data_IF_686818895824
#
_entry.id   IF_686818895824
#
_cell.length_a   1.000
_cell.length_b   1.000
_cell.length_c   1.000
_cell.angle_alpha   90.00
_cell.angle_beta   90.00
_cell.angle_gamma   90.00
#
_symmetry.space_group_name_H-M   'P 1'
#
loop_
_entity.id
_entity.type
_entity.pdbx_description
1 polymer ?
#
# COMPACT_ATOMS: atom_id res chain seq x y z
N UNK A 1 31.03 -75.97 53.18
CA UNK A 1 32.47 -76.20 52.78
C UNK A 1 32.75 -75.29 51.08
N UNK A 2 33.82 -74.90 51.03
CA UNK A 2 34.78 -73.96 49.65
C UNK A 2 33.87 -73.87 48.80
N UNK A 3 34.33 -72.79 48.61
CA UNK A 3 35.42 -71.85 47.74
C UNK A 3 34.47 -71.39 46.15
N UNK A 4 34.21 -70.45 45.80
CA UNK A 4 35.00 -69.18 45.07
C UNK A 4 35.24 -69.30 43.65
N UNK A 5 34.69 -68.54 43.15
CA UNK A 5 34.83 -67.49 41.89
C UNK A 5 34.08 -66.35 41.12
N UNK A 6 34.19 -65.20 41.37
CA UNK A 6 34.49 -64.17 40.54
C UNK A 6 34.35 -64.27 39.13
N UNK A 7 34.09 -62.86 38.70
CA UNK A 7 33.37 -61.81 38.82
C UNK A 7 32.71 -60.81 37.63
N UNK A 8 32.85 -59.41 38.18
CA UNK A 8 32.28 -58.22 37.34
C UNK A 8 30.65 -57.88 36.92
N UNK A 9 29.92 -57.01 36.92
CA UNK A 9 30.23 -55.54 37.68
C UNK A 9 29.35 -54.37 37.29
N UNK A 10 28.53 -54.15 38.45
CA UNK A 10 27.84 -53.09 38.87
C UNK A 10 27.46 -51.97 37.16
N UNK A 11 25.68 -52.08 37.61
CA UNK A 11 25.25 -50.51 37.49
C UNK A 11 23.49 -50.65 37.30
N UNK A 12 23.36 -49.77 38.21
CA UNK A 12 22.51 -48.72 38.31
C UNK A 12 21.23 -49.13 38.72
N UNK A 13 20.44 -48.86 38.88
CA UNK A 13 19.91 -47.91 39.92
C UNK A 13 18.56 -47.53 39.89
N UNK A 14 17.48 -47.39 40.66
CA UNK A 14 16.06 -46.51 40.90
C UNK A 14 16.38 -45.34 40.68
N UNK A 15 16.16 -44.79 39.32
CA UNK A 15 15.50 -43.77 39.19
C UNK A 15 14.13 -43.16 39.67
N UNK A 16 14.63 -42.24 40.68
CA UNK A 16 13.33 -41.68 41.41
C UNK A 16 12.73 -40.67 40.03
N UNK A 17 11.37 -40.70 40.52
CA UNK A 17 10.16 -39.71 39.80
C UNK A 17 10.80 -38.49 39.80
N UNK A 18 11.57 -37.69 39.41
CA UNK A 18 12.10 -35.90 38.99
C UNK A 18 10.96 -35.89 37.95
N UNK A 19 9.78 -35.10 37.50
CA UNK A 19 9.28 -34.47 36.89
C UNK A 19 9.95 -33.47 36.70
N UNK A 20 10.06 -34.24 35.16
CA UNK A 20 10.75 -33.07 34.01
C UNK A 20 9.60 -32.06 33.21
N UNK A 21 9.32 -31.14 34.77
CA UNK A 21 9.34 -30.02 34.18
C UNK A 21 10.09 -29.55 32.90
N UNK A 22 10.36 -29.86 32.35
CA UNK A 22 11.14 -29.16 31.06
C UNK A 22 10.55 -27.91 31.37
N UNK A 23 11.12 -26.63 31.09
CA UNK A 23 10.63 -25.57 30.93
C UNK A 23 10.26 -25.45 29.49
N UNK A 24 8.58 -25.43 29.52
CA UNK A 24 8.63 -24.94 27.90
C UNK A 24 8.87 -23.41 28.01
N UNK A 25 10.02 -23.55 27.12
CA UNK A 25 10.50 -22.35 26.70
C UNK A 25 9.42 -21.81 25.66
N UNK A 26 8.38 -21.17 26.44
CA UNK A 26 7.86 -20.12 25.41
C UNK A 26 8.58 -19.38 25.05
N UNK A 27 8.90 -19.84 23.97
CA UNK A 27 10.01 -19.39 22.80
C UNK A 27 9.25 -17.80 22.90
N UNK A 28 9.21 -16.99 23.50
CA UNK A 28 9.15 -15.34 23.29
C UNK A 28 8.98 -15.36 21.48
N UNK A 29 7.74 -15.19 21.00
CA UNK A 29 7.75 -14.71 19.66
C UNK A 29 9.05 -13.58 19.83
N UNK A 30 9.82 -13.85 18.36
CA UNK A 30 10.67 -13.00 18.51
C UNK A 30 10.09 -11.36 18.00
N UNK A 31 10.21 -10.70 18.57
CA UNK A 31 10.28 -9.30 18.28
C UNK A 31 11.07 -8.79 16.83
N UNK A 32 9.64 -8.68 16.16
CA UNK A 32 10.51 -8.22 14.91
C UNK A 32 10.48 -6.78 14.40
N UNK A 33 11.40 -6.17 13.77
CA UNK A 33 12.06 -4.91 14.06
C UNK A 33 13.08 -4.05 15.08
N UNK A 34 13.37 -5.17 15.92
CA UNK A 34 13.97 -4.76 17.30
C UNK A 34 15.18 -4.18 16.90
N UNK A 35 16.30 -5.34 16.41
CA UNK A 35 17.15 -5.20 15.86
C UNK A 35 17.83 -5.04 14.56
N UNK A 36 18.47 -3.78 14.42
CA UNK A 36 19.24 -2.77 13.47
C UNK A 36 19.89 -3.89 12.55
N UNK A 37 19.56 -3.31 11.07
CA UNK A 37 20.31 -4.04 9.91
C UNK A 37 21.85 -4.21 10.14
N UNK A 38 22.19 -5.28 9.55
CA UNK A 38 23.85 -5.41 9.67
C UNK A 38 24.41 -4.20 8.80
N UNK A 39 25.46 -3.28 9.19
CA UNK A 39 26.01 -2.89 8.71
C UNK A 39 24.79 -1.34 7.75
N UNK A 40 24.34 -0.95 9.48
CA UNK A 40 23.22 0.01 9.28
C UNK A 40 23.13 1.39 8.68
N UNK A 41 24.75 2.20 9.51
CA UNK A 41 24.65 2.75 8.64
C UNK A 41 25.50 3.57 7.69
N UNK A 42 25.99 2.55 7.09
CA UNK A 42 26.29 2.36 5.38
C UNK A 42 25.47 2.24 4.69
N UNK A 43 24.26 1.49 4.80
CA UNK A 43 23.20 1.40 4.16
C UNK A 43 22.24 2.63 4.10
N UNK A 44 22.15 3.36 5.45
CA UNK A 44 21.60 4.46 6.17
C UNK A 44 22.25 5.36 4.91
N UNK A 45 23.35 5.50 4.60
CA UNK A 45 23.84 6.85 3.50
C UNK A 45 23.21 6.32 2.25
N UNK A 46 23.50 5.07 1.84
CA UNK A 46 22.55 4.38 0.22
C UNK A 46 21.61 5.18 0.03
N UNK A 47 20.56 4.67 1.59
CA UNK A 47 19.14 5.12 1.50
C UNK A 47 19.02 6.82 0.90
N UNK A 48 19.75 7.23 1.87
CA UNK A 48 19.46 9.09 1.81
C UNK A 48 20.25 9.04 0.74
N UNK A 49 21.06 9.03 0.03
CA UNK A 49 21.90 9.40 -1.62
C UNK A 49 20.65 9.14 -2.55
N UNK A 50 19.82 7.83 -2.10
CA UNK A 50 18.74 7.28 -3.18
C UNK A 50 17.19 7.96 -2.88
N UNK A 51 16.86 8.23 -1.72
CA UNK A 51 15.29 8.71 -1.15
C UNK A 51 15.57 10.06 -1.56
N UNK A 52 16.65 10.60 -1.40
CA UNK A 52 17.34 12.29 -0.94
C UNK A 52 16.32 12.97 0.08
N UNK A 53 15.81 14.27 -0.44
CA UNK A 53 14.97 14.87 0.46
C UNK A 53 13.10 14.04 0.87
N UNK A 54 12.93 13.21 -0.16
CA UNK A 54 11.92 12.73 0.40
C UNK A 54 11.42 11.42 1.46
N UNK A 55 12.58 11.39 2.16
CA UNK A 55 12.26 10.34 3.21
C UNK A 55 13.09 11.16 4.46
N UNK A 56 12.73 12.23 5.40
CA UNK A 56 13.65 13.13 6.42
C UNK A 56 14.31 11.86 7.13
N UNK A 57 13.21 11.24 7.74
CA UNK A 57 13.39 10.57 8.96
C UNK A 57 12.97 8.66 8.66
N UNK A 58 13.69 7.61 8.98
CA UNK A 58 13.40 6.31 9.00
C UNK A 58 14.73 5.64 9.68
N UNK A 59 14.52 4.34 9.99
CA UNK A 59 15.43 3.40 10.28
C UNK A 59 15.36 1.82 9.38
N UNK A 60 16.68 1.75 9.81
CA UNK A 60 17.01 0.33 9.12
C UNK A 60 16.78 -0.94 9.81
N UNK A 61 15.82 -1.75 10.28
CA UNK A 61 15.50 -2.91 11.05
C UNK A 61 15.25 -4.13 10.20
N UNK A 62 15.59 -5.41 10.59
CA UNK A 62 15.28 -6.73 10.33
C UNK A 62 14.29 -7.44 10.76
N UNK A 63 13.77 -7.87 10.05
CA UNK A 63 12.46 -9.05 9.88
C UNK A 63 12.74 -10.15 9.64
N UNK A 64 12.79 -11.56 10.70
CA UNK A 64 12.79 -12.72 10.91
C UNK A 64 11.22 -13.30 9.71
N UNK A 65 11.53 -13.16 8.31
CA UNK A 65 10.92 -13.83 7.32
C UNK A 65 10.49 -15.24 7.63
N UNK A 66 11.58 -15.95 8.15
CA UNK A 66 11.84 -17.22 7.72
C UNK A 66 11.12 -17.77 9.02
N UNK A 67 11.20 -17.73 10.18
CA UNK A 67 10.36 -17.99 12.00
C UNK A 67 8.97 -17.14 11.68
N UNK A 68 8.69 -16.17 10.78
CA UNK A 68 7.59 -15.80 10.81
C UNK A 68 6.73 -17.05 10.35
N UNK A 69 6.84 -17.09 8.34
CA UNK A 69 6.54 -18.01 7.96
C UNK A 69 6.46 -19.48 8.78
N UNK A 70 7.21 -19.77 9.00
CA UNK A 70 7.42 -21.42 9.68
C UNK A 70 6.15 -21.29 11.18
N UNK A 71 6.14 -20.57 11.70
CA UNK A 71 5.36 -20.02 12.91
C UNK A 71 3.57 -20.33 12.02
N UNK A 72 3.55 -20.38 11.29
CA UNK A 72 2.21 -20.45 10.21
C UNK A 72 1.59 -19.15 10.63
N UNK A 73 1.81 -18.18 10.71
CA UNK A 73 1.55 -16.54 10.80
C UNK A 73 0.57 -16.76 11.80
N UNK A 74 0.04 -18.06 12.72
CA UNK A 74 -0.58 -18.61 13.82
C UNK A 74 -0.63 -16.96 14.95
N UNK A 75 0.16 -16.25 15.64
CA UNK A 75 0.55 -15.95 16.47
C UNK A 75 0.62 -14.50 16.11
N UNK A 76 -0.22 -13.75 17.55
CA UNK A 76 -0.27 -11.94 17.33
C UNK A 76 2.10 -11.51 17.35
N UNK A 77 1.75 -10.43 15.94
CA UNK A 77 3.29 -10.27 15.90
C UNK A 77 3.77 -9.37 16.61
N UNK A 78 5.12 -9.51 17.49
CA UNK A 78 5.31 -8.01 18.61
C UNK A 78 6.06 -7.51 16.85
N UNK A 79 5.97 -5.94 16.56
CA UNK A 79 6.45 -5.25 15.91
C UNK A 79 6.82 -3.73 16.55
N UNK A 80 8.18 -3.59 15.95
CA UNK A 80 8.81 -2.35 16.75
C UNK A 80 8.82 -1.35 15.73
N UNK A 81 8.02 -0.33 15.21
CA UNK A 81 7.69 0.60 14.71
C UNK A 81 7.48 2.36 14.57
N UNK A 82 8.72 2.82 14.14
CA UNK A 82 8.12 4.37 14.32
C UNK A 82 7.21 5.31 14.48
N UNK A 83 6.78 5.37 15.54
CA UNK A 83 5.45 6.70 15.70
C UNK A 83 5.81 8.33 14.90
N UNK A 84 4.94 8.97 14.73
CA UNK A 84 4.97 10.42 14.58
C UNK A 84 6.16 11.26 14.79
N UNK A 85 6.65 11.10 15.86
CA UNK A 85 7.62 11.96 16.71
C UNK A 85 8.76 10.53 16.06
N UNK A 86 8.91 9.99 15.27
CA UNK A 86 10.42 9.15 14.85
C UNK A 86 10.68 8.06 16.34
N UNK A 87 9.62 7.94 17.16
CA UNK A 87 9.83 7.78 18.37
C UNK A 87 10.09 5.39 18.18
N UNK A 88 10.48 4.70 18.54
CA UNK A 88 10.66 3.17 18.08
C UNK A 88 9.45 2.95 19.41
N UNK A 89 8.26 2.55 18.95
CA UNK A 89 7.11 1.56 19.65
C UNK A 89 7.09 0.25 19.52
N UNK A 90 7.35 -0.19 20.53
CA UNK A 90 6.89 -1.80 20.58
C UNK A 90 4.85 -2.16 20.42
N UNK A 91 4.74 -2.74 19.26
CA UNK A 91 3.09 -2.74 19.14
C UNK A 91 3.22 -4.44 19.29
N UNK A 92 1.90 -4.81 19.84
CA UNK A 92 1.37 -6.37 19.54
C UNK A 92 0.42 -6.98 18.54
N UNK A 93 0.39 -6.83 17.41
CA UNK A 93 -0.70 -6.77 16.50
C UNK A 93 -1.30 -8.58 16.47
N UNK A 94 -2.46 -8.45 16.23
CA UNK A 94 -3.48 -9.75 15.54
C UNK A 94 -2.54 -10.04 14.14
N UNK A 95 -2.66 -11.03 13.65
CA UNK A 95 -2.57 -11.83 11.98
C UNK A 95 -3.23 -12.88 12.02
N UNK A 96 -4.19 -11.85 10.86
CA UNK A 96 -4.86 -13.35 9.78
C UNK A 96 -4.25 -13.22 8.90
N UNK A 97 -4.47 -14.23 7.92
CA UNK A 97 -4.34 -14.59 6.64
C UNK A 97 -5.46 -13.86 5.93
N UNK A 98 -4.90 -13.22 5.00
CA UNK A 98 -5.87 -12.37 3.98
C UNK A 98 -6.13 -12.82 2.88
N UNK A 99 -7.11 -13.15 1.90
CA UNK A 99 -7.56 -13.40 0.39
C UNK A 99 -6.65 -12.17 -0.18
N UNK A 100 -5.69 -12.79 -1.41
CA UNK A 100 -5.61 -12.02 -2.33
C UNK A 100 -5.65 -12.26 -3.31
N UNK A 101 -6.24 -13.61 -4.05
CA UNK A 101 -6.64 -13.76 -5.14
C UNK A 101 -7.99 -14.68 -5.31
N UNK A 102 -8.86 -14.87 -6.08
CA UNK A 102 -10.40 -15.13 -6.53
C UNK A 102 -9.26 -16.86 -6.11
N UNK A 103 -10.03 -17.62 -5.36
CA UNK A 103 -9.30 -19.30 -4.57
C UNK A 103 -8.68 -19.89 -6.51
N UNK A 104 -9.40 -19.99 -7.19
CA UNK A 104 -9.15 -20.81 -9.11
C UNK A 104 -8.26 -19.95 -9.85
N UNK A 105 -7.54 -18.49 -8.80
CA UNK A 105 -6.50 -17.92 -9.90
C UNK A 105 -5.15 -18.58 -9.90
N UNK A 106 -4.75 -19.62 -10.45
CA UNK A 106 -3.46 -20.45 -10.37
C UNK A 106 -2.61 -19.73 -11.11
N UNK A 107 -3.14 -19.37 -12.19
CA UNK A 107 -1.88 -18.75 -13.20
C UNK A 107 -2.14 -17.28 -13.85
N UNK A 108 -0.78 -17.07 -14.13
CA UNK A 108 -0.83 -15.42 -15.02
C UNK A 108 -0.09 -15.74 -16.14
N UNK A 109 -0.32 -14.69 -16.96
CA UNK A 109 0.69 -14.41 -18.37
C UNK A 109 1.56 -13.39 -18.37
N UNK A 110 2.68 -14.05 -18.69
CA UNK A 110 3.81 -13.30 -19.35
C UNK A 110 4.00 -13.35 -21.19
N UNK A 111 3.71 -11.78 -21.38
CA UNK A 111 3.57 -11.29 -22.67
C UNK A 111 4.81 -11.26 -23.23
N UNK A 112 5.09 -11.79 -24.91
CA UNK A 112 5.88 -11.54 -25.54
C UNK A 112 5.35 -10.26 -26.80
N UNK A 113 5.71 -10.58 -28.25
CA UNK A 113 5.51 -9.93 -29.26
C UNK A 113 4.32 -10.49 -29.54
N UNK A 114 3.34 -9.58 -30.68
CA UNK A 114 1.90 -10.08 -30.87
C UNK A 114 1.03 -10.72 -29.96
N UNK A 115 0.69 -12.03 -30.22
CA UNK A 115 -0.49 -12.40 -29.48
C UNK A 115 0.24 -13.91 -28.96
N UNK A 116 1.62 -13.89 -28.64
CA UNK A 116 2.38 -14.36 -27.80
C UNK A 116 2.67 -14.16 -26.20
N UNK A 117 1.86 -14.82 -25.86
CA UNK A 117 1.60 -15.34 -24.22
C UNK A 117 2.47 -16.81 -23.94
N UNK A 118 2.78 -16.97 -22.22
CA UNK A 118 3.50 -17.58 -21.89
C UNK A 118 2.66 -17.62 -20.56
N UNK A 119 1.76 -18.95 -19.93
CA UNK A 119 1.37 -18.94 -19.09
C UNK A 119 2.26 -19.59 -17.92
N UNK A 120 1.96 -18.86 -16.90
CA UNK A 120 3.04 -19.16 -15.72
C UNK A 120 2.29 -19.38 -14.30
N UNK A 121 2.73 -20.59 -13.46
CA UNK A 121 2.33 -20.60 -12.41
C UNK A 121 2.42 -19.88 -11.25
N UNK A 122 1.30 -19.09 -10.89
CA UNK A 122 1.34 -18.79 -9.87
C UNK A 122 1.88 -19.01 -8.01
N UNK A 123 2.68 -18.08 -7.61
CA UNK A 123 3.24 -18.45 -6.56
C UNK A 123 2.12 -18.61 -5.42
N UNK A 124 2.39 -19.27 -3.90
CA UNK A 124 1.30 -19.39 -3.27
C UNK A 124 1.20 -17.76 -2.43
N UNK A 125 0.23 -17.27 -2.39
CA UNK A 125 -0.18 -16.26 -1.89
C UNK A 125 0.24 -16.06 -0.01
N UNK A 126 0.68 -15.68 0.28
CA UNK A 126 1.32 -15.07 1.62
C UNK A 126 0.90 -13.67 2.32
N UNK A 127 -0.36 -13.29 2.32
CA UNK A 127 -0.76 -12.32 2.73
C UNK A 127 -2.07 -11.98 4.30
N UNK A 128 -0.92 -10.96 4.43
CA UNK A 128 -1.97 -11.13 5.90
C UNK A 128 -2.67 -9.79 6.34
N UNK A 129 -3.42 -9.67 7.35
CA UNK A 129 -4.55 -8.52 7.89
C UNK A 129 -3.83 -8.31 8.97
N UNK A 130 -3.36 -7.18 9.88
CA UNK A 130 -2.31 -6.82 11.08
C UNK A 130 -3.84 -6.28 11.66
N UNK A 131 -3.60 -6.57 12.64
CA UNK A 131 -4.68 -5.59 13.72
C UNK A 131 -6.06 -6.17 13.63
N UNK A 132 -6.93 -5.44 13.59
CA UNK A 132 -8.53 -6.00 13.89
C UNK A 132 -9.42 -5.38 12.90
N UNK A 133 -9.20 -4.18 12.79
CA UNK A 133 -9.37 -2.95 12.08
C UNK A 133 -11.05 -2.95 12.04
N UNK A 134 -11.32 -2.55 13.31
CA UNK A 134 -13.01 -3.15 13.75
C UNK A 134 -13.19 -1.72 14.71
N UNK A 135 -14.19 -0.93 14.96
CA UNK A 135 -14.61 0.17 15.71
C UNK A 135 -14.40 -0.09 17.47
N UNK A 136 -13.45 0.60 17.96
CA UNK A 136 -12.71 0.72 19.01
C UNK A 136 -11.52 0.00 19.17
N UNK A 137 -11.18 -0.77 18.45
CA UNK A 137 -9.91 -0.87 18.07
C UNK A 137 -9.49 -0.79 16.76
N UNK A 138 -8.24 0.46 16.17
CA UNK A 138 -8.58 1.26 15.16
C UNK A 138 -7.01 0.54 14.60
N UNK A 139 -6.71 -0.29 15.49
CA UNK A 139 -5.13 -0.99 14.71
C UNK A 139 -5.54 -1.99 13.57
N UNK A 140 -5.32 -1.25 12.25
CA UNK A 140 -5.38 -2.04 11.20
C UNK A 140 -3.99 -1.73 10.14
N UNK A 141 -4.08 -2.66 9.21
CA UNK A 141 -2.53 -2.68 8.70
C UNK A 141 -2.25 -4.47 7.54
N UNK A 142 -1.58 -4.23 6.47
CA UNK A 142 -1.05 -5.45 5.94
C UNK A 142 0.06 -5.95 6.03
N UNK A 143 0.24 -7.04 5.87
CA UNK A 143 2.11 -7.41 5.61
C UNK A 143 1.67 -8.30 4.11
N UNK A 144 2.36 -8.47 3.45
CA UNK A 144 2.75 -9.05 2.18
C UNK A 144 3.97 -9.76 2.21
N UNK A 145 4.22 -11.29 1.62
CA UNK A 145 5.52 -11.59 1.47
C UNK A 145 5.62 -11.38 0.42
N UNK A 146 6.72 -10.89 0.02
CA UNK A 146 7.25 -10.67 -1.45
C UNK A 146 8.65 -11.18 -1.67
N UNK A 147 8.49 -12.59 -2.77
CA UNK A 147 9.73 -13.12 -2.39
C UNK A 147 10.43 -13.85 -1.40
N UNK A 148 10.97 -13.03 -0.49
CA UNK A 148 11.47 -14.03 0.91
C UNK A 148 11.77 -12.89 2.23
N UNK A 149 11.13 -11.30 1.68
CA UNK A 149 10.83 -10.59 2.27
C UNK A 149 9.67 -9.80 2.45
N UNK A 150 9.40 -8.98 3.24
CA UNK A 150 7.97 -8.59 3.53
C UNK A 150 8.18 -6.84 3.42
N UNK A 151 7.07 -6.87 2.97
CA UNK A 151 6.58 -5.37 2.95
C UNK A 151 5.10 -5.16 3.49
N UNK A 152 4.34 -4.00 3.97
CA UNK A 152 3.21 -3.57 4.42
C UNK A 152 2.75 -2.11 5.45
N UNK A 153 1.92 -2.04 6.13
CA UNK A 153 2.19 -0.85 7.20
C UNK A 153 1.13 -1.28 8.05
N UNK A 154 1.38 -0.50 9.03
CA UNK A 154 0.61 -0.55 10.47
C UNK A 154 0.00 1.42 10.81
N UNK A 155 -1.43 1.15 10.77
CA UNK A 155 -1.88 2.48 11.33
C UNK A 155 -2.71 1.99 12.79
N UNK A 156 -1.91 2.67 13.62
CA UNK A 156 -2.83 2.50 15.37
C UNK A 156 -2.32 3.74 15.77
N UNK A 157 -3.21 4.06 16.70
CA UNK A 157 -3.32 5.53 17.83
C UNK A 157 -1.99 5.45 18.63
N UNK A 158 -1.02 5.36 18.65
CA UNK A 158 0.23 5.40 19.11
C UNK A 158 1.53 5.73 18.07
N UNK A 159 1.23 5.01 16.98
CA UNK A 159 2.31 4.85 16.19
C UNK A 159 1.96 5.94 14.99
N UNK A 160 0.59 6.50 14.75
CA UNK A 160 -0.29 6.84 13.49
C UNK A 160 0.29 5.96 12.38
N UNK A 161 0.35 6.35 10.87
CA UNK A 161 0.58 5.33 9.95
C UNK A 161 2.13 4.75 9.93
N UNK A 162 2.87 3.86 9.95
CA UNK A 162 4.04 2.94 9.97
C UNK A 162 4.15 2.34 8.78
N UNK A 163 5.02 2.43 7.89
CA UNK A 163 5.42 1.62 6.78
C UNK A 163 6.96 0.90 6.95
N UNK A 164 6.86 -0.81 6.00
CA UNK A 164 8.21 -1.29 6.30
C UNK A 164 8.33 -1.78 5.23
N UNK A 165 9.14 -1.83 4.28
CA UNK A 165 9.70 -2.57 3.26
C UNK A 165 11.01 -2.70 2.81
N UNK A 166 11.13 -3.60 2.13
CA UNK A 166 12.52 -4.21 2.08
C UNK A 166 13.71 -3.61 0.86
N UNK A 167 14.72 -3.17 1.43
CA UNK A 167 15.59 -1.99 1.41
C UNK A 167 16.22 -2.49 -0.55
N UNK A 168 16.69 -3.38 -0.39
CA UNK A 168 17.46 -4.40 -1.54
C UNK A 168 16.09 -4.08 -2.69
N UNK A 169 14.73 -3.89 -2.33
CA UNK A 169 13.96 -4.04 -3.64
C UNK A 169 13.50 -2.10 -3.65
N UNK A 170 13.25 -1.37 -2.90
CA UNK A 170 13.29 -0.32 -2.63
C UNK A 170 15.18 -0.20 -3.63
N UNK A 171 16.32 0.31 -3.13
CA UNK A 171 17.10 0.55 -4.21
C UNK A 171 17.14 -0.05 -5.10
N UNK A 172 16.55 -0.99 -5.76
CA UNK A 172 16.59 -1.64 -7.32
C UNK A 172 15.99 -0.60 -8.11
N UNK A 173 14.52 0.20 -7.61
CA UNK A 173 13.67 1.18 -8.16
C UNK A 173 14.49 2.65 -8.42
N UNK A 174 15.01 2.49 -7.43
CA UNK A 174 16.30 3.05 -7.44
C UNK A 174 17.56 3.48 -8.31
N UNK A 175 17.69 2.76 -9.54
CA UNK A 175 18.40 2.32 -10.17
C UNK A 175 19.54 1.03 -9.84
N UNK A 176 19.47 0.54 -8.90
CA UNK A 176 20.87 0.03 -8.03
C UNK A 176 20.62 -1.69 -8.92
N UNK A 177 21.27 -1.84 -9.53
CA UNK A 177 21.64 -2.94 -10.77
C UNK A 177 21.70 -4.52 -9.62
N UNK A 178 22.27 -4.55 -8.97
CA UNK A 178 22.54 -5.57 -7.71
C UNK A 178 22.69 -5.09 -6.08
N UNK A 179 21.82 -5.55 -5.17
CA UNK A 179 21.68 -5.00 -3.68
C UNK A 179 22.65 -6.44 -3.12
N UNK A 180 23.70 -5.70 -2.45
CA UNK A 180 24.80 -6.58 -1.59
C UNK A 180 24.41 -6.62 -0.28
N UNK A 181 23.56 -5.62 0.51
CA UNK A 181 22.94 -6.03 1.80
C UNK A 181 22.79 -6.79 2.54
N UNK A 182 22.11 -6.58 3.43
CA UNK A 182 21.14 -8.05 4.13
C UNK A 182 20.05 -8.48 3.81
N UNK A 183 19.45 -9.11 3.55
CA UNK A 183 18.22 -9.56 2.79
C UNK A 183 17.36 -9.78 4.00
N UNK A 184 17.57 -9.75 4.89
CA UNK A 184 16.30 -9.56 5.73
C UNK A 184 15.92 -7.88 6.21
N UNK A 185 17.26 -7.02 5.62
CA UNK A 185 17.20 -5.69 6.27
C UNK A 185 15.66 -5.06 5.44
N UNK A 186 15.11 -4.09 6.48
CA UNK A 186 13.91 -3.19 5.90
C UNK A 186 14.20 -1.82 6.28
N UNK A 187 13.53 -1.02 5.30
CA UNK A 187 13.10 0.36 5.70
C UNK A 187 11.70 0.15 6.75
N UNK A 188 11.81 1.02 7.71
CA UNK A 188 10.74 1.46 8.64
C UNK A 188 10.70 2.92 9.30
N UNK A 189 9.41 3.51 8.36
CA UNK A 189 9.57 5.15 8.29
C UNK A 189 7.94 5.25 9.13
N UNK A 190 7.50 6.33 9.55
CA UNK A 190 6.39 7.10 9.61
C UNK A 190 5.81 8.16 8.59
N UNK A 191 4.67 8.08 7.82
CA UNK A 191 4.07 8.60 6.68
C UNK A 191 4.12 9.98 6.94
N UNK A 192 4.45 10.42 8.27
CA UNK A 192 4.73 12.00 8.46
C UNK A 192 6.12 12.43 8.19
N UNK A 193 6.89 11.68 7.52
CA UNK A 193 8.90 11.81 7.45
C UNK A 193 8.73 11.74 5.84
N UNK A 194 7.43 11.01 5.00
CA UNK A 194 7.72 11.38 3.38
C UNK A 194 8.12 12.31 2.72
N UNK A 195 8.15 12.68 1.69
CA UNK A 195 7.91 13.88 0.85
C UNK A 195 6.80 13.97 0.26
N UNK A 196 6.31 14.77 -0.49
CA UNK A 196 4.82 15.04 -1.33
C UNK A 196 4.75 13.95 -2.20
N UNK A 197 3.47 13.30 -2.65
CA UNK A 197 3.04 12.64 -4.07
C UNK A 197 2.64 13.66 -4.89
N UNK A 198 3.09 14.21 -5.42
CA UNK A 198 2.03 14.91 -6.51
C UNK A 198 1.10 14.53 -7.43
N UNK A 199 -0.19 14.50 -7.51
CA UNK A 199 -0.99 14.32 -8.66
C UNK A 199 -1.46 15.59 -9.59
N UNK A 200 -0.21 16.04 -10.08
CA UNK A 200 -0.41 16.61 -11.57
C UNK A 200 -1.01 16.56 -12.51
N UNK A 201 -2.72 16.39 -12.88
CA UNK A 201 -3.52 16.10 -14.41
C UNK A 201 -3.25 17.10 -15.32
N UNK A 202 -2.88 18.08 -14.70
CA UNK A 202 -2.44 19.22 -16.20
C UNK A 202 -1.17 19.38 -17.02
N UNK A 203 -0.58 19.04 -17.93
CA UNK A 203 0.37 19.56 -18.40
C UNK A 203 0.54 20.64 -18.59
N UNK A 204 0.58 21.95 -17.42
CA UNK A 204 0.67 22.87 -18.19
C UNK A 204 1.87 23.81 -17.42
N UNK A 205 2.66 24.61 -18.76
CA UNK A 205 4.19 25.10 -18.82
C UNK A 205 4.22 25.07 -17.48
N UNK A 206 5.63 25.54 -17.33
CA UNK A 206 6.38 25.75 -15.95
C UNK A 206 6.19 27.42 -16.18
N UNK A 207 5.34 27.69 -15.40
CA UNK A 207 5.06 29.97 -15.82
C UNK A 207 5.60 30.08 -14.35
N UNK A 208 6.41 30.34 -13.63
CA UNK A 208 6.96 30.24 -12.56
C UNK A 208 5.92 31.88 -12.28
N UNK A 209 5.23 31.44 -11.57
CA UNK A 209 4.54 32.81 -10.75
C UNK A 209 5.21 33.10 -9.95
N UNK A 210 6.21 34.09 -9.64
CA UNK A 210 6.77 35.15 -9.05
C UNK A 210 5.14 36.09 -8.47
N UNK A 211 4.72 35.86 -7.96
CA UNK A 211 4.02 36.88 -6.88
C UNK A 211 3.55 36.58 -5.55
N UNK A 212 3.90 36.83 -4.43
CA UNK A 212 3.03 36.43 -3.18
C UNK A 212 1.43 37.99 -2.88
N UNK A 213 0.97 37.40 -2.04
CA UNK A 213 0.67 38.48 -0.96
C UNK A 213 -0.21 37.66 0.08
N UNK A 214 -0.06 37.82 1.12
CA UNK A 214 -0.72 37.25 2.73
C UNK A 214 -2.20 37.56 2.60
N UNK A 215 -2.58 36.57 3.76
CA UNK A 215 -3.75 37.05 4.94
C UNK A 215 -4.66 35.90 4.93
N UNK A 216 -4.27 35.12 5.80
CA UNK A 216 -4.75 35.12 7.34
C UNK A 216 -4.06 33.88 8.02
N UNK A 217 -3.42 34.15 8.58
CA UNK A 217 -3.11 33.00 9.77
C UNK A 217 -3.61 33.09 11.37
N UNK A 218 -5.01 32.37 11.07
CA UNK A 218 -5.44 31.64 12.19
C UNK A 218 -4.29 30.99 12.63
N UNK A 219 -3.92 31.52 14.01
CA UNK A 219 -2.97 30.47 14.89
C UNK A 219 -3.17 29.42 15.23
N UNK A 220 -3.17 28.44 15.06
CA UNK A 220 -3.57 26.96 15.04
C UNK A 220 -3.95 26.82 17.10
N UNK A 221 -3.42 27.93 17.68
CA UNK A 221 -3.88 27.93 19.11
C UNK A 221 -5.80 27.58 19.00
N UNK A 222 -6.27 29.03 18.41
CA UNK A 222 -7.44 28.85 18.29
C UNK A 222 -8.74 28.09 17.68
N UNK A 223 -8.06 27.23 16.32
CA UNK A 223 -8.35 26.09 15.59
C UNK A 223 -8.44 24.88 16.71
N UNK A 224 -7.19 25.05 17.90
CA UNK A 224 -7.73 23.32 18.80
C UNK A 224 -8.40 24.03 19.62
N UNK A 225 -8.52 25.51 20.36
CA UNK A 225 -9.91 25.50 21.31
C UNK A 225 -11.11 25.88 20.87
N UNK A 226 -11.15 25.59 19.42
CA UNK A 226 -12.74 25.59 18.81
C UNK A 226 -12.94 24.36 18.26
N UNK A 227 -12.16 23.29 18.23
CA UNK A 227 -12.32 22.03 18.14
C UNK A 227 -12.89 21.44 19.14
N UNK A 228 -11.70 22.02 20.13
CA UNK A 228 -12.28 21.06 21.74
C UNK A 228 -13.25 21.33 22.34
N UNK A 229 -13.97 22.75 21.98
CA UNK A 229 -15.26 23.52 22.47
C UNK A 229 -16.08 22.86 21.05
N UNK A 230 -16.11 22.31 20.47
CA UNK A 230 -17.31 21.71 19.45
C UNK A 230 -17.11 20.04 20.19
N UNK A 231 -15.84 19.60 20.52
CA UNK A 231 -16.14 17.68 20.83
C UNK A 231 -16.76 17.94 22.60
N UNK A 232 -16.65 18.88 23.09
CA UNK A 232 -17.02 19.38 24.55
C UNK A 232 -18.61 19.53 24.49
N UNK A 233 -19.13 20.21 23.76
CA UNK A 233 -20.48 20.56 22.90
C UNK A 233 -21.18 19.45 22.15
N UNK A 234 -20.68 18.73 21.81
CA UNK A 234 -20.96 17.32 21.23
C UNK A 234 -21.22 15.86 22.40
N UNK A 235 -22.03 16.70 23.90
CA UNK A 235 -22.45 15.88 24.71
C UNK A 235 -23.54 14.68 23.71
N UNK A 236 -23.44 13.34 24.09
CA UNK A 236 -24.60 12.40 23.26
C UNK A 236 -24.43 11.97 21.97
N UNK A 237 -23.40 11.58 21.64
CA UNK A 237 -23.86 10.72 20.58
C UNK A 237 -24.72 9.79 21.13
N UNK A 238 -25.83 10.06 20.95
CA UNK A 238 -26.91 8.86 21.09
C UNK A 238 -25.64 7.48 20.10
N UNK A 239 -25.80 6.14 20.95
CA UNK A 239 -25.53 4.99 20.49
C UNK A 239 -26.33 4.60 19.56
N UNK A 240 -25.98 5.39 18.59
CA UNK A 240 -26.86 4.36 16.97
C UNK A 240 -26.61 3.14 17.64
N UNK A 241 -27.43 1.75 17.33
CA UNK A 241 -27.09 0.70 17.38
C UNK A 241 -26.25 0.05 16.31
N UNK A 242 -25.45 -1.14 16.96
CA UNK A 242 -24.06 -1.31 15.88
C UNK A 242 -24.39 -1.11 14.67
N UNK A 243 -24.32 -0.98 13.58
CA UNK A 243 -24.56 -0.89 12.53
C UNK A 243 -23.09 -1.77 12.07
N UNK A 244 -23.77 -2.58 11.93
CA UNK A 244 -22.61 -3.79 11.19
C UNK A 244 -22.01 -3.30 10.17
N UNK A 245 -20.41 -3.23 9.85
CA UNK A 245 -19.91 -3.10 9.10
C UNK A 245 -20.64 -3.27 7.62
N UNK A 246 -21.05 -2.43 6.48
CA UNK A 246 -21.95 -2.44 5.13
C UNK A 246 -20.80 -3.92 4.71
N UNK A 247 -21.63 -5.12 4.65
CA UNK A 247 -21.14 -5.85 3.79
C UNK A 247 -20.41 -5.37 2.36
N UNK A 248 -19.22 -6.36 2.04
CA UNK A 248 -18.25 -5.51 1.47
C UNK A 248 -18.66 -6.08 0.41
N UNK A 249 -18.64 -4.88 -0.89
CA UNK A 249 -18.75 -4.95 -2.53
C UNK A 249 -17.81 -5.65 -2.95
N UNK A 250 -18.10 -6.85 -3.08
CA UNK A 250 -16.90 -7.61 -4.39
C UNK A 250 -16.37 -7.11 -5.34
N UNK A 251 -15.68 -6.29 -6.15
CA UNK A 251 -15.30 -5.95 -7.75
C UNK A 251 -14.17 -6.25 -8.15
N UNK A 252 -14.49 -7.34 -9.18
CA UNK A 252 -13.31 -7.57 -9.63
C UNK A 252 -12.28 -7.28 -10.26
N UNK A 253 -10.73 -7.56 -10.09
CA UNK A 253 -10.31 -6.91 -10.95
C UNK A 253 -8.87 -7.56 -11.40
N UNK A 254 -8.43 -6.82 -13.02
CA UNK A 254 -6.84 -7.58 -13.26
C UNK A 254 -5.84 -6.68 -12.96
N UNK A 255 -4.95 -7.45 -13.14
CA UNK A 255 -3.19 -6.38 -12.43
C UNK A 255 -2.19 -6.70 -13.65
N UNK A 256 -1.90 -5.53 -14.21
CA UNK A 256 -0.96 -6.03 -15.25
C UNK A 256 0.06 -4.94 -14.81
N UNK A 257 1.40 -4.97 -15.83
CA UNK A 257 2.15 -4.29 -16.09
C UNK A 257 3.44 -4.54 -16.70
N UNK A 258 4.33 -3.51 -16.88
CA UNK A 258 4.85 -3.30 -18.56
C UNK A 258 6.57 -4.17 -18.07
N UNK A 259 7.53 -4.05 -19.12
CA UNK A 259 8.25 -4.70 -19.09
C UNK A 259 9.22 -4.43 -18.05
N UNK A 260 9.35 -2.98 -17.90
CA UNK A 260 10.60 -2.27 -16.79
C UNK A 260 10.11 -2.71 -15.50
N UNK A 261 8.99 -3.08 -14.99
CA UNK A 261 8.36 -3.44 -14.21
C UNK A 261 8.46 -4.90 -13.82
N UNK A 262 8.59 -5.77 -14.32
CA UNK A 262 9.00 -6.82 -14.69
C UNK A 262 10.48 -7.12 -14.67
N UNK A 263 11.05 -6.27 -14.91
CA UNK A 263 12.64 -6.43 -15.15
C UNK A 263 13.10 -5.61 -13.70
N UNK A 264 12.99 -4.88 -12.41
CA UNK A 264 12.80 -4.80 -11.25
C UNK A 264 13.34 -5.96 -10.58
N UNK A 265 12.47 -7.10 -10.75
CA UNK A 265 12.18 -8.07 -10.47
C UNK A 265 11.44 -9.17 -10.73
N UNK A 266 11.92 -9.79 -11.35
CA UNK A 266 10.89 -11.09 -12.27
C UNK A 266 10.63 -12.40 -11.10
N UNK A 267 11.22 -12.43 -10.27
CA UNK A 267 10.66 -13.77 -9.23
C UNK A 267 10.32 -13.02 -8.16
N UNK A 268 9.42 -12.09 -8.30
CA UNK A 268 8.63 -11.40 -7.41
C UNK A 268 6.93 -10.16 -7.80
N UNK A 269 7.41 -10.17 -9.05
CA UNK A 269 6.32 -9.30 -10.11
C UNK A 269 5.09 -9.92 -9.69
N UNK A 270 4.49 -10.51 -9.73
CA UNK A 270 2.98 -11.36 -9.02
C UNK A 270 2.90 -10.86 -7.70
N UNK A 271 3.86 -11.02 -6.81
CA UNK A 271 3.62 -10.62 -5.28
C UNK A 271 3.46 -9.31 -4.82
N UNK A 272 4.40 -8.69 -6.30
CA UNK A 272 4.45 -6.90 -6.04
C UNK A 272 3.18 -6.34 -6.56
N UNK A 273 2.40 -6.75 -7.54
CA UNK A 273 1.18 -6.23 -7.94
C UNK A 273 0.20 -6.78 -6.57
N UNK A 274 -0.03 -7.50 -5.97
CA UNK A 274 -1.20 -7.80 -5.16
C UNK A 274 -0.51 -7.40 -3.98
N UNK A 275 0.92 -6.79 -3.74
CA UNK A 275 0.96 -6.50 -2.45
C UNK A 275 0.67 -4.89 -2.32
N UNK A 276 0.62 -4.46 -3.31
CA UNK A 276 -0.28 -2.80 -3.17
C UNK A 276 -1.98 -3.03 -3.05
N UNK A 277 -2.21 -3.79 -3.99
CA UNK A 277 -3.78 -3.85 -4.41
C UNK A 277 -4.19 -4.69 -3.04
N UNK A 278 -3.21 -5.31 -2.41
CA UNK A 278 -3.82 -5.97 -0.95
C UNK A 278 -4.04 -4.33 0.12
N UNK A 279 -2.85 -3.71 0.10
CA UNK A 279 -2.94 -2.89 0.97
C UNK A 279 -4.01 -1.73 0.39
N UNK A 280 -4.43 -1.63 -1.10
CA UNK A 280 -5.25 -0.67 -1.15
C UNK A 280 -6.95 -1.50 -0.62
N UNK A 281 -7.03 -2.82 -0.38
CA UNK A 281 -8.00 -3.20 -0.03
C UNK A 281 -8.49 -3.12 1.42
N UNK A 282 -7.57 -2.94 2.01
CA UNK A 282 -7.59 -2.96 3.89
C UNK A 282 -7.75 -1.42 3.68
N UNK A 283 -7.62 -0.42 2.95
CA UNK A 283 -7.98 1.19 3.21
C UNK A 283 -9.24 1.29 2.53
N UNK A 284 -9.66 0.24 1.46
CA UNK A 284 -10.85 0.72 0.95
C UNK A 284 -12.19 -0.31 1.58
N UNK A 285 -11.71 -1.10 1.84
CA UNK A 285 -12.50 -2.35 2.56
C UNK A 285 -12.99 -2.50 4.28
N UNK A 286 -11.43 -1.75 5.09
CA UNK A 286 -11.61 -1.81 6.11
C UNK A 286 -11.63 -0.42 7.24
N UNK A 287 -10.60 0.45 6.28
CA UNK A 287 -10.43 1.79 6.88
C UNK A 287 -11.27 3.07 6.57
N UNK A 288 -11.91 2.95 5.39
CA UNK A 288 -12.72 4.17 4.82
C UNK A 288 -14.08 3.54 5.72
N UNK A 289 -14.76 2.42 5.43
CA UNK A 289 -15.99 2.56 6.45
C UNK A 289 -15.39 2.76 8.09
N UNK A 290 -14.54 3.10 8.33
CA UNK A 290 -14.02 3.97 9.75
C UNK A 290 -13.77 5.14 9.82
N UNK A 291 -13.90 5.89 9.11
CA UNK A 291 -13.29 7.50 8.61
C UNK A 291 -15.03 7.90 8.03
N UNK A 292 -15.24 7.56 6.68
CA UNK A 292 -16.11 8.34 6.23
C UNK A 292 -17.21 7.70 5.49
N UNK A 293 -17.11 6.66 5.55
CA UNK A 293 -17.92 5.65 4.11
C UNK A 293 -18.80 5.18 5.42
N UNK A 294 -20.04 4.65 4.40
CA UNK A 294 -21.12 3.26 4.80
C UNK A 294 -20.69 2.33 3.38
N UNK A 295 -19.74 2.33 3.08
CA UNK A 295 -19.21 1.58 1.69
C UNK A 295 -17.75 0.94 2.83
N UNK A 296 -17.88 0.13 1.89
CA UNK A 296 -16.71 -1.28 1.78
C UNK A 296 -16.55 -2.02 0.95
N UNK A 297 -15.73 -2.04 -0.03
CA UNK A 297 -14.79 -2.65 -1.19
C UNK A 297 -13.87 -3.49 -0.98
N UNK A 298 -13.72 -4.75 -1.86
CA UNK A 298 -13.00 -5.97 -1.60
C UNK A 298 -12.62 -6.51 -3.18
N UNK A 299 -11.59 -5.44 -3.72
CA UNK A 299 -11.33 -5.69 -5.06
C UNK A 299 -10.32 -7.74 -4.82
N UNK A 300 -11.08 -8.05 -5.74
CA UNK A 300 -11.37 -9.77 -5.92
C UNK A 300 -10.11 -9.62 -7.10
N UNK A 301 -8.84 -10.54 -7.22
CA UNK A 301 -8.21 -10.36 -8.47
C UNK A 301 -8.26 -11.45 -9.40
N UNK A 302 -9.07 -11.07 -10.27
CA UNK A 302 -9.20 -12.23 -11.41
C UNK A 302 -8.32 -12.26 -12.59
N UNK A 303 -6.99 -11.55 -12.57
CA UNK A 303 -6.05 -11.77 -13.83
C UNK A 303 -5.52 -11.23 -13.05
N UNK A 304 -3.87 -11.87 -13.47
CA UNK A 304 -2.26 -10.49 -13.61
C UNK A 304 -2.12 -11.38 -14.89
N UNK A 305 -0.96 -10.42 -15.44
CA UNK A 305 -0.49 -10.06 -16.79
C UNK A 305 1.03 -9.44 -16.79
N UNK A 306 1.80 -9.28 -17.06
CA UNK A 306 2.96 -8.81 -16.92
C UNK A 306 4.16 -8.70 -18.47
N UNK A 307 4.51 -7.86 -18.87
CA UNK A 307 5.39 -8.02 -20.60
C UNK A 307 6.42 -7.91 -20.08
N UNK A 308 6.99 -8.94 -21.10
CA UNK A 308 8.10 -9.14 -21.55
C UNK A 308 9.53 -8.15 -21.94
N UNK A 309 11.01 -8.11 -21.61
CA UNK A 309 11.58 -7.12 -22.33
C UNK A 309 11.29 -7.07 -23.78
N UNK A 310 11.12 -5.74 -24.11
CA UNK A 310 11.11 -5.62 -25.81
C UNK A 310 9.92 -5.67 -26.33
N UNK A 311 8.36 -5.75 -25.26
CA UNK A 311 7.33 -5.47 -25.41
C UNK A 311 6.54 -5.08 -24.45
N UNK A 312 5.44 -4.03 -25.05
CA UNK A 312 4.73 -3.57 -24.46
C UNK A 312 4.49 -1.75 -24.15
N UNK A 313 4.14 -0.95 -23.45
CA UNK A 313 4.07 0.31 -24.14
C UNK A 313 5.69 0.86 -24.16
N UNK A 314 5.55 2.09 -25.32
CA UNK A 314 6.85 2.63 -25.96
C UNK A 314 6.28 4.39 -25.16
N UNK A 315 6.09 4.90 -25.26
CA UNK A 315 5.65 5.85 -24.94
C UNK A 315 5.94 6.05 -23.72
N UNK A 316 6.72 7.57 -22.97
CA UNK A 316 6.72 7.77 -22.02
C UNK A 316 5.74 9.11 -21.36
N UNK A 317 4.79 9.64 -22.36
CA UNK A 317 4.15 10.61 -22.26
C UNK A 317 2.57 10.10 -21.38
N UNK A 318 2.18 10.37 -19.96
CA UNK A 318 1.39 9.82 -19.38
C UNK A 318 -0.23 9.68 -20.50
N UNK A 319 -0.69 10.50 -21.10
CA UNK A 319 -1.29 10.81 -21.88
C UNK A 319 -1.84 9.42 -22.93
N UNK A 320 -0.82 9.56 -23.72
CA UNK A 320 -0.37 8.67 -25.03
C UNK A 320 -0.36 7.05 -24.19
N UNK A 321 0.36 6.94 -22.97
CA UNK A 321 0.33 5.61 -22.27
C UNK A 321 -0.91 5.17 -21.98
N UNK A 322 -2.37 5.66 -21.70
CA UNK A 322 -3.78 5.93 -21.64
C UNK A 322 -4.01 5.07 -22.84
N UNK A 323 -3.63 5.98 -23.96
CA UNK A 323 -3.86 5.12 -25.64
C UNK A 323 -2.97 3.96 -25.73
N UNK A 324 -2.02 3.99 -25.40
CA UNK A 324 -1.59 2.84 -25.72
C UNK A 324 -1.95 1.75 -24.98
N UNK A 325 -2.46 1.57 -23.78
CA UNK A 325 -2.78 0.57 -22.96
C UNK A 325 -4.11 0.15 -22.92
N UNK A 326 -4.76 0.67 -24.03
CA UNK A 326 -6.29 0.67 -24.31
C UNK A 326 -6.31 0.70 -25.34
N UNK A 327 -5.66 0.48 -26.81
CA UNK A 327 -5.61 0.78 -27.82
C UNK A 327 -6.08 -1.29 -28.26
N UNK A 328 -7.19 -1.18 -29.36
CA UNK A 328 -7.99 -2.70 -29.53
C UNK A 328 -6.41 -3.78 -29.90
N UNK A 329 -5.23 -3.27 -30.51
CA UNK A 329 -4.27 -3.92 -30.73
C UNK A 329 -3.27 -4.55 -30.01
N UNK A 330 -3.11 -3.47 -29.05
CA UNK A 330 -2.77 -4.07 -27.48
C UNK A 330 -3.26 -5.02 -26.87
N UNK A 331 -3.40 -6.07 -26.99
CA UNK A 331 -3.88 -6.95 -26.70
C UNK A 331 -3.60 -7.82 -25.48
N UNK A 332 -4.23 -6.92 -24.44
CA UNK A 332 -4.31 -7.40 -22.92
C UNK A 332 -5.41 -8.89 -22.84
N UNK A 333 -4.50 -10.02 -22.03
CA UNK A 333 -4.81 -10.93 -22.05
C UNK A 333 -6.36 -10.88 -21.26
N UNK A 334 -6.03 -10.14 -20.01
CA UNK A 334 -7.52 -9.87 -19.19
C UNK A 334 -8.10 -8.82 -19.81
N UNK A 335 -8.82 -8.38 -20.88
CA UNK A 335 -9.56 -7.51 -20.65
C UNK A 335 -10.59 -7.33 -19.63
N UNK A 336 -10.43 -6.32 -18.95
CA UNK A 336 -11.80 -5.83 -18.16
C UNK A 336 -13.02 -5.71 -18.94
N UNK A 337 -13.77 -6.47 -18.35
CA UNK A 337 -15.62 -6.14 -18.88
C UNK A 337 -15.96 -5.04 -17.95
N UNK A 338 -17.55 -4.28 -18.59
CA UNK A 338 -18.26 -3.41 -17.63
C UNK A 338 -18.64 -4.26 -15.96
N UNK A 339 -18.22 -3.54 -15.57
CA UNK A 339 -18.15 -3.90 -13.56
C UNK A 339 -17.25 -4.70 -13.36
N UNK A 340 -16.34 -4.64 -14.08
CA UNK A 340 -14.40 -4.90 -13.89
C UNK A 340 -13.37 -3.95 -13.71
N UNK A 341 -12.53 -3.89 -13.23
CA UNK A 341 -11.61 -2.90 -12.98
C UNK A 341 -10.11 -3.61 -13.47
N UNK A 342 -9.52 -2.52 -14.37
CA UNK A 342 -7.87 -2.60 -14.57
C UNK A 342 -7.13 -1.81 -13.86
N UNK A 343 -5.50 -2.36 -13.18
CA UNK A 343 -5.03 -1.22 -12.70
C UNK A 343 -3.33 -1.64 -13.30
N UNK A 344 -2.86 -0.95 -14.04
CA UNK A 344 -1.55 -1.53 -15.15
C UNK A 344 -0.50 -0.58 -14.24
N UNK A 345 0.38 -1.42 -14.46
CA UNK A 345 1.98 -0.76 -13.14
C UNK A 345 3.02 -0.93 -14.04
N UNK A 346 3.52 0.64 -13.63
CA UNK A 346 4.46 1.19 -15.04
C UNK A 346 5.66 1.12 -13.99
N UNK A 347 6.84 0.78 -14.55
CA UNK A 347 7.94 0.65 -14.02
C UNK A 347 9.40 1.41 -14.52
N UNK A 348 8.99 2.72 -15.17
CA UNK A 348 9.51 3.29 -15.76
C UNK A 348 8.87 4.86 -15.67
N UNK A 349 9.66 5.74 -15.39
CA UNK A 349 9.47 7.57 -15.39
C UNK A 349 8.20 7.39 -16.76
N UNK A 350 7.36 8.31 -16.18
CA UNK A 350 6.40 8.77 -17.39
C UNK A 350 6.37 10.32 -17.19
N UNK A 351 7.11 10.77 -18.15
CA UNK A 351 7.58 12.02 -17.90
C UNK A 351 6.19 12.88 -17.94
N UNK A 352 6.50 14.31 -17.58
CA UNK A 352 4.92 15.00 -16.95
C UNK A 352 4.70 14.98 -15.33
N UNK A 353 5.17 14.43 -14.88
CA UNK A 353 4.94 14.84 -13.34
C UNK A 353 3.99 13.94 -12.91
N UNK A 354 3.06 13.58 -13.37
CA UNK A 354 1.97 12.47 -13.55
C UNK A 354 2.11 11.13 -12.81
N UNK A 355 1.84 10.77 -11.62
CA UNK A 355 1.49 9.50 -11.03
C UNK A 355 0.88 8.20 -11.47
N UNK A 356 0.11 8.81 -12.04
CA UNK A 356 -1.56 7.65 -12.69
C UNK A 356 -2.12 8.86 -13.41
N UNK A 357 -3.30 7.75 -14.47
CA UNK A 357 -4.31 8.04 -15.02
C UNK A 357 -5.36 7.20 -14.67
N UNK A 358 -6.55 7.77 -14.44
CA UNK A 358 -7.58 6.76 -14.40
C UNK A 358 -8.51 7.51 -15.16
N UNK A 359 -9.28 6.35 -15.72
CA UNK A 359 -10.80 6.65 -16.51
C UNK A 359 -11.55 6.73 -15.49
N UNK A 360 -12.84 6.85 -15.64
CA UNK A 360 -14.03 7.08 -14.43
C UNK A 360 -15.71 6.27 -15.16
N UNK A 361 -15.60 4.65 -14.70
CA UNK A 361 -16.76 4.14 -14.55
C UNK A 361 -17.94 5.09 -14.57
N UNK A 362 -18.25 5.97 -13.28
CA UNK A 362 -19.25 6.39 -12.52
C UNK A 362 -19.46 8.34 -13.22
N UNK A 363 -18.64 8.39 -13.95
CA UNK A 363 -18.61 9.98 -14.09
C UNK A 363 -18.84 10.14 -15.53
N UNK A 364 -19.90 10.18 -16.57
CA UNK A 364 -20.23 10.16 -17.68
C UNK A 364 -20.32 11.79 -18.28
N UNK A 365 -20.06 12.64 -17.40
CA UNK A 365 -20.46 13.99 -18.04
C UNK A 365 -19.28 14.91 -17.22
N UNK A 366 -18.24 14.26 -16.25
CA UNK A 366 -17.43 15.70 -15.90
C UNK A 366 -15.71 15.15 -17.27
N UNK A 367 -15.89 14.00 -17.94
CA UNK A 367 -14.70 13.74 -18.99
C UNK A 367 -15.03 13.68 -20.41
N UNK A 368 -16.66 13.99 -20.68
CA UNK A 368 -16.99 14.25 -21.90
C UNK A 368 -16.39 16.13 -22.39
N UNK A 369 -15.53 16.74 -21.76
CA UNK A 369 -15.09 17.90 -21.77
C UNK A 369 -13.52 17.79 -22.24
N UNK A 370 -13.73 17.66 -23.80
CA UNK A 370 -12.24 17.45 -24.32
C UNK A 370 -10.65 17.05 -24.13
N UNK A 371 -10.75 15.76 -22.86
CA UNK A 371 -9.83 14.89 -22.55
C UNK A 371 -10.41 13.67 -23.21
N UNK A 372 -11.13 12.97 -22.77
CA UNK A 372 -11.33 11.47 -23.64
C UNK A 372 -12.10 11.51 -24.60
N UNK A 373 -12.83 12.34 -25.52
CA UNK A 373 -13.54 12.53 -26.47
C UNK A 373 -12.08 12.62 -27.83
N UNK A 374 -10.90 12.15 -27.16
CA UNK A 374 -9.80 11.99 -28.87
C UNK A 374 -8.62 11.17 -28.09
N UNK A 375 -9.02 10.24 -27.23
CA UNK A 375 -8.06 9.41 -26.01
C UNK A 375 -8.87 8.20 -26.95
N UNK A 376 -8.30 7.37 -27.86
CA UNK A 376 -8.20 6.29 -27.99
C UNK A 376 -9.70 5.72 -28.83
N UNK A 377 -9.74 4.41 -28.80
CA UNK A 377 -11.19 3.78 -30.08
C UNK A 377 -11.93 3.33 -29.14
N UNK A 378 -11.38 2.31 -28.30
CA UNK A 378 -12.51 1.97 -27.29
C UNK A 378 -12.64 2.66 -25.29
N UNK A 379 -13.78 3.54 -25.23
CA UNK A 379 -14.17 4.32 -24.89
C UNK A 379 -14.33 3.64 -23.17
N UNK A 380 -15.00 2.35 -24.02
CA UNK A 380 -15.87 1.90 -22.79
C UNK A 380 -14.36 1.18 -21.59
N UNK A 381 -13.86 0.36 -22.77
CA UNK A 381 -12.71 -0.31 -22.07
C UNK A 381 -11.76 0.65 -20.85
N UNK A 382 -11.30 2.20 -21.27
CA UNK A 382 -11.03 3.43 -20.73
C UNK A 382 -11.40 3.77 -19.11
N UNK A 383 -12.68 4.01 -19.33
CA UNK A 383 -13.12 4.06 -18.02
C UNK A 383 -12.96 3.14 -17.02
N UNK A 384 -12.77 2.01 -16.92
CA UNK A 384 -12.34 1.29 -16.17
C UNK A 384 -11.19 0.34 -15.75
N UNK A 385 -10.23 1.46 -16.35
CA UNK A 385 -8.50 1.49 -16.66
C UNK A 385 -8.00 2.69 -15.69
N UNK A 386 -7.13 2.30 -14.82
CA UNK A 386 -5.76 3.13 -14.81
C UNK A 386 -4.81 2.32 -14.80
N UNK A 387 -3.56 3.20 -15.08
CA UNK A 387 -2.41 2.86 -14.89
C UNK A 387 -1.42 3.64 -13.73
N UNK A 388 -0.34 2.98 -13.13
CA UNK A 388 0.44 3.74 -12.08
C UNK A 388 1.81 3.82 -11.77
N UNK A 389 2.75 4.41 -11.97
CA UNK A 389 3.66 4.51 -12.16
C UNK A 389 4.42 3.75 -10.41
N UNK A 390 6.07 3.23 -10.39
CA UNK A 390 6.44 2.67 -9.59
C UNK A 390 7.64 2.82 -8.83
N UNK A 391 8.02 4.05 -9.82
CA UNK A 391 9.88 4.58 -9.49
C UNK A 391 9.99 5.98 -9.22
N UNK A 392 10.35 6.60 -9.02
CA UNK A 392 11.13 7.67 -8.55
C UNK A 392 10.40 8.52 -10.26
N UNK A 393 10.27 10.24 -10.35
CA UNK A 393 9.59 10.46 -11.58
C UNK A 393 10.96 11.30 -11.82
N UNK A 394 11.49 12.00 -13.09
CA UNK A 394 12.41 12.81 -13.45
C UNK A 394 12.12 14.54 -12.83
N UNK A 395 10.99 14.88 -11.89
CA UNK A 395 11.13 15.78 -11.22
C UNK A 395 11.33 15.62 -9.37
N UNK A 396 11.76 14.37 -9.26
CA UNK A 396 12.39 13.43 -8.17
C UNK A 396 11.32 13.77 -7.07
N UNK A 397 10.00 13.38 -7.49
CA UNK A 397 8.83 12.65 -6.74
C UNK A 397 8.86 11.09 -6.41
N UNK A 398 8.70 10.96 -5.16
CA UNK A 398 9.24 9.83 -4.86
C UNK A 398 7.86 8.84 -4.88
N UNK A 399 7.61 7.88 -6.07
CA UNK A 399 6.39 6.72 -6.29
C UNK A 399 6.58 5.37 -6.12
N UNK A 400 8.55 5.20 -5.62
CA UNK A 400 8.93 4.43 -6.01
C UNK A 400 9.07 3.63 -4.33
N UNK A 401 8.50 4.30 -3.48
CA UNK A 401 8.04 3.82 -1.30
C UNK A 401 7.20 3.47 -1.89
N UNK A 402 6.98 2.05 -0.71
CA UNK A 402 5.65 1.52 -0.50
C UNK A 402 4.57 2.48 -0.21
N UNK A 403 4.78 3.48 0.52
CA UNK A 403 3.53 4.66 0.41
C UNK A 403 3.34 5.40 -0.16
N UNK A 404 4.33 5.44 -1.29
CA UNK A 404 4.21 6.17 -2.72
C UNK A 404 3.42 5.10 -3.78
N UNK A 405 3.55 4.05 -4.13
CA UNK A 405 2.75 3.04 -4.71
C UNK A 405 1.23 3.06 -4.38
N UNK A 406 1.19 2.76 -3.05
CA UNK A 406 -0.48 2.38 -2.25
C UNK A 406 -1.06 3.54 -2.81
N UNK A 407 -0.43 4.99 -2.39
CA UNK A 407 -1.09 6.40 -2.32
C UNK A 407 -1.74 6.40 -3.85
N UNK A 408 -0.82 6.09 -4.98
CA UNK A 408 -1.08 6.25 -6.34
C UNK A 408 -2.42 5.57 -6.19
N UNK A 409 -1.83 4.36 -5.90
CA UNK A 409 -3.14 3.09 -6.74
C UNK A 409 -4.36 3.39 -6.23
N UNK A 410 -4.44 4.07 -4.71
CA UNK A 410 -5.88 3.88 -4.00
C UNK A 410 -6.57 5.33 -4.91
N UNK A 411 -5.53 6.59 -5.37
CA UNK A 411 -6.45 7.81 -5.70
C UNK A 411 -6.34 7.28 -7.49
N UNK A 412 -6.05 6.69 -8.45
CA UNK A 412 -6.49 6.03 -9.42
C UNK A 412 -7.76 5.49 -9.48
N UNK A 413 -7.79 4.18 -8.13
CA UNK A 413 -9.08 3.59 -8.48
C UNK A 413 -10.16 4.77 -7.56
N UNK A 414 -9.82 5.77 -6.89
CA UNK A 414 -10.98 6.63 -6.68
C UNK A 414 -11.81 7.00 -7.92
N UNK A 415 -10.73 7.82 -8.84
CA UNK A 415 -11.43 8.43 -9.80
C UNK A 415 -12.22 7.65 -10.74
N UNK A 416 -11.56 5.91 -10.60
CA UNK A 416 -12.59 4.98 -11.25
C UNK A 416 -14.14 5.25 -10.63
N UNK A 417 -13.60 5.08 -9.53
CA UNK A 417 -15.23 4.86 -8.99
C UNK A 417 -15.77 6.24 -8.31
N UNK A 418 -15.34 7.34 -9.26
CA UNK A 418 -16.25 8.44 -9.53
C UNK A 418 -15.74 10.09 -8.76
N UNK A 419 -14.56 9.38 -7.51
CA UNK A 419 -14.13 11.04 -6.65
C UNK A 419 -13.49 11.52 -8.21
N UNK A 420 -13.55 12.69 -7.47
CA UNK A 420 -12.43 14.05 -8.48
C UNK A 420 -11.64 15.06 -6.98
N UNK A 421 -10.61 15.42 -7.50
CA UNK A 421 -9.82 16.61 -6.94
C UNK A 421 -10.58 17.60 -6.25
N UNK A 422 -11.86 18.11 -7.17
CA UNK A 422 -12.76 19.16 -6.82
C UNK A 422 -13.01 18.86 -5.17
N UNK A 423 -12.85 17.77 -4.72
CA UNK A 423 -13.35 17.46 -3.53
C UNK A 423 -12.41 16.73 -2.86
N UNK A 424 -11.19 16.81 -3.00
CA UNK A 424 -10.14 16.93 -1.65
C UNK A 424 -10.47 18.29 -0.67
N UNK A 425 -9.45 17.76 -0.08
CA UNK A 425 -9.23 18.99 0.86
C UNK A 425 -7.37 18.89 1.54
N UNK A 426 -6.65 19.84 2.39
CA UNK A 426 -5.75 20.01 2.45
C UNK A 426 -5.81 20.95 3.65
N UNK A 427 -4.66 20.63 4.52
CA UNK A 427 -4.08 21.15 5.72
C UNK A 427 -4.26 20.92 6.98
N UNK A 428 -4.68 21.05 7.59
CA UNK A 428 -4.24 20.51 9.48
C UNK A 428 -5.82 20.79 9.90
N UNK A 429 -6.73 21.19 8.98
CA UNK A 429 -8.03 21.07 9.77
C UNK A 429 -8.89 20.37 8.60
N UNK A 430 -8.25 19.39 7.76
CA UNK A 430 -8.64 18.42 6.36
C UNK A 430 -8.21 17.20 7.17
N UNK A 431 -9.43 16.80 7.97
CA UNK A 431 -9.66 15.55 9.13
C UNK A 431 -10.35 14.50 8.31
N UNK A 432 -9.84 12.93 8.51
CA UNK A 432 -10.72 11.98 8.36
C UNK A 432 -11.82 12.41 9.03
N UNK A 433 -13.33 11.71 8.93
CA UNK A 433 -14.51 11.75 9.53
C UNK A 433 -14.20 10.26 10.89
N UNK A 434 -15.04 10.21 11.83
CA UNK A 434 -15.48 9.23 12.37
C UNK A 434 -14.64 8.87 13.34
N UNK A 435 -14.10 7.60 13.78
CA UNK A 435 -13.02 7.00 14.29
C UNK A 435 -11.65 7.72 14.79
N UNK A 436 -11.21 7.81 13.41
CA UNK A 436 -9.90 8.02 13.10
C UNK A 436 -9.92 9.89 12.61
N UNK A 437 -10.57 10.51 13.21
CA UNK A 437 -10.65 12.20 13.19
C UNK A 437 -9.56 12.68 13.66
N UNK A 438 -8.33 11.73 14.29
CA UNK A 438 -7.06 12.50 14.79
C UNK A 438 -5.77 12.14 13.20
N UNK A 439 -6.31 11.77 12.40
CA UNK A 439 -5.51 11.78 11.03
C UNK A 439 -5.84 12.86 10.24
N UNK A 440 -5.36 13.86 9.98
CA UNK A 440 -5.37 15.23 9.48
C UNK A 440 -4.24 15.90 8.42
N UNK A 441 -4.50 15.87 7.78
CA UNK A 441 -3.55 15.98 6.64
C UNK A 441 -4.52 16.47 4.97
N UNK A 442 -3.78 16.00 4.11
CA UNK A 442 -4.46 16.03 2.63
C UNK A 442 -4.69 14.74 2.44
N UNK A 443 -6.28 15.38 1.86
CA UNK A 443 -7.03 13.92 1.62
C UNK A 443 -6.68 13.22 0.39
N UNK A 444 -6.87 11.85 -0.05
CA UNK A 444 -6.72 11.23 -0.97
C UNK A 444 -6.43 11.68 -2.56
N UNK A 445 -7.66 12.23 -2.49
CA UNK A 445 -7.96 12.96 -4.05
C UNK A 445 -7.72 14.49 -3.85
N UNK A 446 -6.64 15.02 -3.11
CA UNK A 446 -6.16 15.99 -3.83
C UNK A 446 -4.62 16.50 -4.48
N UNK A 447 -5.29 17.11 -5.55
CA UNK A 447 -4.61 17.24 -6.54
C UNK A 447 -3.26 18.35 -6.18
N UNK A 448 -1.93 18.16 -6.94
CA UNK A 448 -0.69 19.29 -6.95
C UNK A 448 -0.82 20.71 -7.49
N UNK A 449 -2.43 21.05 -8.06
CA UNK A 449 -2.34 22.14 -9.14
C UNK A 449 -3.26 23.47 -8.00
N UNK A 450 -3.79 22.60 -7.36
CA UNK A 450 -4.83 23.54 -5.81
C UNK A 450 -3.55 24.33 -5.13
N UNK A 451 -2.77 25.05 -5.56
CA UNK A 451 -2.06 26.15 -4.80
C UNK A 451 -0.46 26.30 -4.99
N UNK A 452 0.07 25.28 -5.81
CA UNK A 452 1.40 25.09 -5.79
C UNK A 452 2.67 24.21 -5.21
N UNK A 453 1.84 23.97 -4.22
CA UNK A 453 2.22 23.19 -3.35
C UNK A 453 2.24 21.62 -3.51
N UNK A 454 3.33 20.47 -3.87
CA UNK A 454 2.61 19.37 -3.82
C UNK A 454 2.27 19.06 -2.41
N UNK A 455 1.16 18.26 -2.58
CA UNK A 455 0.42 17.73 -1.51
C UNK A 455 0.82 16.80 -0.71
N UNK A 456 0.88 17.19 0.87
CA UNK A 456 1.58 16.06 1.79
C UNK A 456 0.49 15.44 2.62
N UNK A 457 0.83 14.33 1.65
CA UNK A 457 -0.24 13.34 2.14
C UNK A 457 -0.75 12.11 3.01
N UNK A 458 -0.01 12.95 4.53
CA UNK A 458 -0.44 12.31 5.71
C UNK A 458 -0.79 10.83 5.95
N UNK A 459 -2.09 10.84 6.00
CA UNK A 459 -3.05 10.23 6.09
C UNK A 459 -3.88 10.09 4.98
N UNK A 460 -4.13 8.58 4.87
CA UNK A 460 -5.26 7.74 3.46
C UNK A 460 -6.43 8.04 3.76
N UNK A 461 -6.76 9.20 3.77
CA UNK A 461 -8.46 9.49 3.84
C UNK A 461 -9.50 10.03 2.32
N UNK A 462 -10.39 9.33 2.27
CA UNK A 462 -11.20 10.16 1.21
C UNK A 462 -12.05 11.46 1.94
N UNK A 463 -12.44 12.62 1.54
CA UNK A 463 -13.63 13.37 2.39
C UNK A 463 -14.89 13.10 2.08
N UNK A 464 -15.49 13.43 2.73
CA UNK A 464 -17.25 13.15 3.03
C UNK A 464 -17.96 12.81 1.78
N UNK A 465 -17.55 14.28 0.62
CA UNK A 465 -17.92 14.49 -0.71
C UNK A 465 -17.76 12.85 -1.24
N UNK A 466 -16.09 12.89 -1.47
CA UNK A 466 -15.68 11.91 -2.32
C UNK A 466 -16.41 10.34 -2.05
N UNK A 467 -16.39 10.21 -0.57
CA UNK A 467 -16.76 8.98 0.22
C UNK A 467 -18.34 8.82 -0.96
N UNK A 468 -18.94 9.92 -0.36
CA UNK A 468 -20.69 9.96 -0.83
C UNK A 468 -20.62 9.75 -2.40
N UNK A 469 -19.37 9.97 -3.42
CA UNK A 469 -19.35 9.81 -4.75
C UNK A 469 -19.19 8.13 -5.31
N UNK A 470 -18.34 7.84 -4.00
CA UNK A 470 -17.73 5.85 -4.35
C UNK A 470 -18.85 5.16 -4.15
N UNK A 471 -19.70 5.43 -2.89
CA UNK A 471 -20.65 4.84 -2.73
C UNK A 471 -21.87 5.40 -3.72
N UNK A 472 -22.15 6.05 -4.58
CA UNK A 472 -23.29 6.26 -4.81
C UNK A 472 -22.99 5.32 -6.63
N UNK A 473 -21.50 5.24 -6.71
CA UNK A 473 -21.20 4.76 -7.67
C UNK A 473 -20.74 3.15 -7.71
N UNK A 474 -20.82 2.46 -6.73
CA UNK A 474 -20.84 1.43 -6.43
C UNK A 474 -22.49 1.12 -6.55
N UNK A 475 -23.18 1.50 -5.68
CA UNK A 475 -24.74 1.16 -5.61
C UNK A 475 -25.23 1.36 -6.93
N UNK A 476 -24.68 2.12 -8.14
CA UNK A 476 -25.01 2.07 -9.64
C UNK A 476 -24.67 0.87 -10.31
N UNK A 477 -23.57 0.42 -9.94
CA UNK A 477 -22.78 -0.51 -10.69
C UNK A 477 -22.20 -1.74 -10.25
N UNK A 478 -22.44 -1.82 -8.90
CA UNK A 478 -21.65 -2.85 -8.26
C UNK A 478 -22.81 -4.05 -7.36
#
# INVERSE_FOLDING_TARGET
>A
MNNNTRLFGISIATALTVALFAPIHSASAATNFEKPCRNADYVKQQVREALGENLTQFELRSFDTRSFIRSGARRPLDLVLPNEKNEMIKLRVSVQEFPGRVKDLTAAFLKGGGTRARTIKLPREMNFQLGKCQKGNPTCGNLAVVGKQVEGFVIDKQIGFALFEPVGMLMKRHGMKRWRGDRSCHIVYNANFHGPIPFDDIPGDKQASRSGKQGLILTGKQVAQDLRRSLESVGNFLIEPANAMPFPTHIPIKLDSDAAFYSLSPSTVWSRQLSVINSVRIIYGLFEPLTNGDWSIIFDVEGQETWLPGYGPTTTDGVDLVDEINDPGYYMIHHADDNELSLFFVGYDVSGGTAGIAGSECNSTVYTGRWLDGIGTDVDHQRVHAWVQQVEDASGYEFSTLYGRIIVATHELGHILGSAHAEGCTGATCCAAGLLSFMCGNSIMMSGASGGVAPDFRDPFFTPDNSAKIKTCVDAVY
#
